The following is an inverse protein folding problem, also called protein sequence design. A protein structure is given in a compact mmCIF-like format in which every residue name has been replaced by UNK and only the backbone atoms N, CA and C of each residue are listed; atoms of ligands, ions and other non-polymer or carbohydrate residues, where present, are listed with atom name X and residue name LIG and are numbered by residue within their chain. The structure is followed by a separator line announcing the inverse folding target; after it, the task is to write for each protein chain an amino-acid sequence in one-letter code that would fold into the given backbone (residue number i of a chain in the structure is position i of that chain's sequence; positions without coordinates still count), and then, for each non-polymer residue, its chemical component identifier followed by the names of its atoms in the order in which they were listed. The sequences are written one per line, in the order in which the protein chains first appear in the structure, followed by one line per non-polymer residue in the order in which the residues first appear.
data_IF_043018746138
#
_entry.id   IF_043018746138
#
_cell.length_a   1.000
_cell.length_b   1.000
_cell.length_c   1.000
_cell.angle_alpha   90.00
_cell.angle_beta   90.00
_cell.angle_gamma   90.00
#
_symmetry.space_group_name_H-M   'P 1'
#
loop_
_entity.id
_entity.type
_entity.pdbx_description
1 polymer ?
#
# COMPACT_ATOMS: atom_id res chain seq x y z
N UNK A 1 8.28 11.09 17.50
CA UNK A 1 7.46 9.94 17.88
C UNK A 1 7.09 9.03 16.68
N UNK A 2 7.88 7.27 16.83
CA UNK A 2 7.97 6.57 15.76
C UNK A 2 6.36 6.59 14.83
N UNK A 3 6.64 5.55 13.76
CA UNK A 3 5.77 5.95 13.00
C UNK A 3 5.63 4.70 12.06
N UNK A 4 4.04 4.20 11.76
CA UNK A 4 4.32 3.05 10.30
C UNK A 4 3.57 3.48 9.41
N UNK A 5 4.37 3.63 8.57
CA UNK A 5 3.30 4.46 7.12
C UNK A 5 2.88 3.44 6.06
N UNK A 6 1.49 3.39 5.93
CA UNK A 6 1.19 2.55 4.77
C UNK A 6 0.94 3.20 3.33
N UNK A 7 1.75 2.96 2.66
CA UNK A 7 1.18 3.04 1.20
C UNK A 7 0.76 2.39 0.48
N UNK A 8 -0.74 3.00 0.28
CA UNK A 8 -1.56 2.17 -0.60
C UNK A 8 -2.64 2.56 -1.68
N UNK A 9 -3.61 2.04 -2.69
CA UNK A 9 -4.11 2.80 -3.41
C UNK A 9 -4.67 1.37 -4.18
N UNK A 10 -5.86 1.73 -5.08
CA UNK A 10 -5.90 1.02 -6.48
C UNK A 10 -4.84 0.90 -6.94
N UNK A 11 -5.50 0.11 -8.19
CA UNK A 11 -4.70 -0.29 -9.36
C UNK A 11 -4.06 0.49 -10.22
N UNK A 12 -2.55 0.56 -10.15
CA UNK A 12 -2.09 1.33 -10.69
C UNK A 12 -1.72 3.24 -10.98
N UNK A 13 -1.96 3.02 -9.88
CA UNK A 13 -2.07 4.49 -9.40
C UNK A 13 -0.36 5.30 -8.70
N UNK A 14 0.09 4.26 -8.84
CA UNK A 14 1.60 4.74 -9.01
C UNK A 14 2.50 4.85 -7.79
N UNK A 15 1.53 4.11 -6.55
CA UNK A 15 1.58 3.63 -5.20
C UNK A 15 3.29 3.17 -4.80
N UNK A 16 3.85 2.49 -5.99
CA UNK A 16 5.22 1.62 -5.56
C UNK A 16 6.17 2.68 -5.92
N UNK A 17 6.08 3.57 -7.10
CA UNK A 17 7.01 4.84 -7.74
C UNK A 17 6.98 5.90 -6.27
N UNK A 18 5.81 6.41 -5.69
CA UNK A 18 5.67 6.94 -4.50
C UNK A 18 6.16 6.79 -3.48
N UNK A 19 5.80 5.43 -2.64
CA UNK A 19 6.71 4.62 -2.13
C UNK A 19 8.16 4.77 -1.83
N UNK A 20 8.60 4.64 -3.17
CA UNK A 20 10.05 4.79 -3.19
C UNK A 20 10.65 6.06 -2.69
N UNK A 21 10.15 7.00 -3.72
CA UNK A 21 10.09 8.67 -3.55
C UNK A 21 10.09 9.17 -2.42
N UNK A 22 8.83 8.50 -1.76
CA UNK A 22 9.03 8.98 -0.14
C UNK A 22 9.91 8.76 0.63
N UNK A 23 10.30 7.03 0.41
CA UNK A 23 11.67 6.96 1.16
C UNK A 23 12.92 7.02 0.89
N UNK A 24 13.32 7.64 0.18
CA UNK A 24 14.60 8.29 -0.87
C UNK A 24 14.82 9.32 0.05
N UNK A 25 13.51 10.65 0.32
CA UNK A 25 13.63 11.70 0.66
C UNK A 25 13.70 12.15 2.52
N UNK A 26 12.80 10.66 2.73
CA UNK A 26 13.02 10.58 4.57
C UNK A 26 14.00 10.28 5.03
N UNK A 27 14.62 10.68 5.90
CA UNK A 27 15.84 10.15 7.03
C UNK A 27 15.21 9.26 8.03
N UNK A 28 15.81 8.12 8.38
CA UNK A 28 15.35 7.21 9.34
C UNK A 28 14.58 6.05 9.16
N UNK A 29 14.47 5.49 8.35
CA UNK A 29 13.34 5.08 7.33
C UNK A 29 13.38 3.78 6.96
N UNK A 30 13.30 2.80 7.21
CA UNK A 30 12.65 1.54 6.57
C UNK A 30 11.56 1.30 5.77
N UNK A 31 12.39 1.07 4.77
CA UNK A 31 11.26 1.08 3.59
C UNK A 31 11.17 -0.50 2.90
N UNK A 32 9.90 -1.45 3.25
CA UNK A 32 9.28 -2.61 3.13
C UNK A 32 8.32 -2.45 1.98
N UNK A 33 8.52 -3.61 0.80
CA UNK A 33 7.72 -4.07 -0.01
C UNK A 33 7.47 -5.48 0.12
N UNK A 34 5.73 -5.47 0.43
CA UNK A 34 4.99 -6.49 0.64
C UNK A 34 5.45 -7.71 -0.86
N UNK A 35 5.59 -7.10 -1.86
CA UNK A 35 6.07 -7.82 -3.14
C UNK A 35 7.85 -8.13 -3.13
N UNK A 36 8.45 -8.50 -2.09
CA UNK A 36 9.60 -8.81 -1.52
C UNK A 36 9.58 -10.54 -1.15
N UNK A 37 8.00 -10.76 -0.63
CA UNK A 37 8.04 -12.08 -0.14
C UNK A 37 7.39 -12.95 -1.75
N UNK A 38 6.88 -12.38 -2.36
CA UNK A 38 6.64 -13.08 -3.41
C UNK A 38 7.44 -14.45 -3.68
N UNK A 39 8.85 -13.96 -3.83
CA UNK A 39 9.67 -15.44 -4.29
C UNK A 39 9.12 -17.04 -3.21
N UNK A 40 9.29 -16.49 -1.55
CA UNK A 40 8.70 -17.81 -0.53
C UNK A 40 7.36 -17.81 -0.99
N UNK A 41 6.54 -17.22 -1.00
CA UNK A 41 5.10 -17.22 -1.35
C UNK A 41 4.55 -18.41 -2.59
N UNK A 42 5.71 -17.82 -3.95
CA UNK A 42 6.00 -18.78 -5.08
C UNK A 42 6.01 -20.79 -4.46
N UNK A 43 7.01 -19.92 -3.64
CA UNK A 43 7.16 -21.95 -3.19
C UNK A 43 6.36 -22.68 -1.98
N UNK A 44 5.63 -21.98 -1.30
CA UNK A 44 4.46 -22.33 -1.01
C UNK A 44 3.66 -22.94 -2.26
N UNK A 45 2.92 -22.16 -3.15
CA UNK A 45 2.20 -23.08 -4.26
C UNK A 45 3.19 -24.29 -4.89
N UNK A 46 3.97 -23.98 -5.21
CA UNK A 46 4.91 -24.90 -5.26
C UNK A 46 4.85 -26.62 -4.47
N UNK A 47 5.34 -26.34 -3.30
CA UNK A 47 5.38 -27.19 -2.48
C UNK A 47 3.93 -28.03 -2.35
N UNK A 48 2.73 -27.25 -2.40
CA UNK A 48 1.61 -27.59 -2.18
C UNK A 48 0.49 -28.20 -3.13
N UNK A 49 1.56 -28.17 -4.64
CA UNK A 49 1.00 -29.02 -5.83
C UNK A 49 -0.06 -27.42 -6.64
N UNK A 50 -0.06 -26.87 -6.24
CA UNK A 50 -0.48 -25.76 -6.87
C UNK A 50 0.08 -24.99 -7.66
N UNK A 51 -0.81 -24.21 -9.08
CA UNK A 51 -0.56 -23.23 -9.61
C UNK A 51 0.16 -22.13 -9.62
N UNK A 52 0.68 -21.43 -9.45
CA UNK A 52 1.45 -19.99 -9.18
C UNK A 52 -0.02 -19.26 -9.57
N UNK A 53 -0.74 -18.74 -8.80
CA UNK A 53 -1.94 -18.23 -9.31
C UNK A 53 -2.40 -16.76 -8.15
N UNK A 54 -1.79 -15.93 -7.77
CA UNK A 54 -2.14 -14.60 -7.23
C UNK A 54 -3.63 -14.16 -6.63
N UNK A 55 -4.38 -14.89 -7.70
CA UNK A 55 -6.09 -14.40 -7.88
C UNK A 55 -6.51 -15.80 -7.37
N UNK A 56 -6.82 -17.13 -7.21
CA UNK A 56 -6.47 -18.34 -6.61
C UNK A 56 -7.21 -17.97 -5.68
N UNK A 57 -8.49 -19.13 -5.06
CA UNK A 57 -8.57 -19.47 -3.86
C UNK A 57 -7.66 -20.13 -2.65
N UNK A 58 -7.02 -20.48 -3.23
CA UNK A 58 -5.58 -21.22 -2.30
C UNK A 58 -4.68 -19.91 -1.82
N UNK A 59 -4.63 -18.97 -2.91
CA UNK A 59 -3.61 -17.91 -2.24
C UNK A 59 -4.46 -17.06 -1.49
N UNK A 60 -5.87 -16.77 -1.73
CA UNK A 60 -6.47 -15.92 -0.36
C UNK A 60 -7.09 -16.64 0.52
N UNK A 61 -6.51 -18.27 0.20
CA UNK A 61 -7.16 -18.80 2.38
C UNK A 61 -5.59 -19.30 2.63
N UNK A 62 -4.49 -19.62 1.36
CA UNK A 62 -3.21 -20.05 2.22
C UNK A 62 -1.82 -19.26 2.46
N UNK A 63 -2.02 -18.10 1.57
CA UNK A 63 -0.82 -16.83 1.46
C UNK A 63 -1.16 -15.37 1.76
N UNK A 64 -2.40 -14.91 1.31
CA UNK A 64 -2.29 -13.83 1.03
C UNK A 64 -2.33 -13.43 2.70
N UNK A 65 -3.06 -13.11 3.58
CA UNK A 65 -2.93 -13.10 4.98
C UNK A 65 -1.72 -13.17 5.86
N UNK A 66 -0.91 -14.09 5.61
CA UNK A 66 0.24 -14.46 6.26
C UNK A 66 1.46 -13.01 5.47
N UNK A 67 0.95 -13.19 4.49
CA UNK A 67 1.67 -12.08 3.46
C UNK A 67 1.94 -11.08 4.02
N UNK A 68 0.64 -10.37 4.30
CA UNK A 68 0.03 -9.45 4.84
C UNK A 68 0.88 -8.98 6.45
N UNK A 69 0.63 -10.21 7.10
CA UNK A 69 1.03 -10.42 8.90
C UNK A 69 2.53 -9.97 8.82
N UNK A 70 2.98 -11.17 7.87
CA UNK A 70 4.58 -10.89 7.82
C UNK A 70 5.23 -9.85 7.77
N UNK A 71 4.56 -8.92 6.75
CA UNK A 71 5.33 -7.68 6.66
C UNK A 71 5.09 -6.89 7.37
N UNK A 72 4.28 -6.26 8.57
CA UNK A 72 3.67 -6.13 9.61
C UNK A 72 4.75 -6.33 10.76
N UNK A 73 5.12 -7.66 10.48
CA UNK A 73 5.63 -7.68 12.16
C UNK A 73 7.11 -7.61 11.54
N UNK A 74 7.65 -7.49 10.49
CA UNK A 74 8.96 -6.79 10.37
C UNK A 74 9.01 -5.74 10.44
N UNK A 75 8.15 -4.87 10.38
CA UNK A 75 7.99 -3.59 10.37
C UNK A 75 7.86 -3.19 11.71
N UNK A 76 7.01 -3.74 12.45
CA UNK A 76 7.00 -3.67 13.81
C UNK A 76 8.12 -3.84 14.66
N UNK A 77 8.75 -4.73 14.18
CA UNK A 77 10.30 -5.40 14.77
C UNK A 77 11.48 -4.21 14.11
N UNK A 78 11.32 -3.59 12.78
CA UNK A 78 11.84 -2.44 12.83
C UNK A 78 11.96 -1.10 13.34
N UNK A 79 11.10 -1.03 13.67
CA UNK A 79 10.21 0.56 14.68
C UNK A 79 11.37 0.33 16.15
N UNK A 80 12.22 -0.94 16.37
CA UNK A 80 12.67 -0.96 17.99
C UNK A 80 13.96 -0.15 17.44
N UNK A 81 14.35 -0.40 16.49
CA UNK A 81 15.97 0.35 15.67
C UNK A 81 15.46 1.49 14.68
N UNK A 82 14.79 1.92 14.09
CA UNK A 82 13.92 3.26 13.41
C UNK A 82 13.18 3.88 13.79
N UNK A 83 12.80 5.64 13.12
CA UNK A 83 11.77 5.87 13.90
C UNK A 83 10.66 5.55 12.72
N UNK A 84 10.72 5.72 11.47
CA UNK A 84 9.97 5.51 10.51
C UNK A 84 10.19 4.38 9.67
N UNK A 85 9.05 3.46 9.42
CA UNK A 85 9.00 2.57 8.73
C UNK A 85 7.80 2.58 7.28
N UNK A 86 8.03 2.58 6.89
CA UNK A 86 7.38 2.52 5.24
C UNK A 86 6.80 1.27 4.46
N UNK A 87 5.79 1.46 4.35
CA UNK A 87 5.51 -0.16 3.72
C UNK A 87 4.50 0.13 2.69
N UNK A 88 5.44 -0.39 1.25
CA UNK A 88 4.39 -0.23 0.27
C UNK A 88 3.44 -1.67 0.10
N UNK A 89 2.40 -2.06 0.13
CA UNK A 89 1.61 -2.82 -0.18
C UNK A 89 -0.18 -2.21 -0.38
N UNK A 90 -1.23 -3.51 -1.06
CA UNK A 90 -2.06 -2.70 -1.55
C UNK A 90 -3.15 -2.33 -0.29
N UNK A 91 -3.15 -3.38 0.82
CA UNK A 91 -3.85 -2.93 1.37
C UNK A 91 -5.50 -3.59 1.66
N UNK A 92 -5.54 -4.23 0.76
CA UNK A 92 -7.14 -3.75 0.31
C UNK A 92 -8.33 -4.31 0.68
N UNK A 93 -8.31 -5.69 1.68
CA UNK A 93 -9.16 -5.66 3.38
C UNK A 93 -8.97 -4.89 4.13
N UNK A 94 -8.18 -4.34 4.26
CA UNK A 94 -7.28 -3.95 5.85
C UNK A 94 -7.70 -2.81 5.82
N UNK A 95 -7.77 -1.91 4.45
CA UNK A 95 -8.26 -0.22 4.66
C UNK A 95 -9.57 0.03 4.28
N UNK A 96 -10.51 -1.39 4.10
CA UNK A 96 -12.03 -1.19 4.22
C UNK A 96 -12.50 -1.77 5.56
N UNK A 97 -11.71 -2.13 6.34
CA UNK A 97 -11.86 -2.40 7.50
C UNK A 97 -11.16 -1.82 8.80
N UNK A 98 -12.37 -1.53 9.90
CA UNK A 98 -12.25 -0.30 11.34
C UNK A 98 -11.80 -1.49 11.97
N UNK A 99 -11.96 -2.32 12.28
CA UNK A 99 -11.58 -4.03 12.88
C UNK A 99 -9.64 -4.10 12.78
N UNK A 100 -9.21 -4.10 11.48
CA UNK A 100 -8.35 -4.53 10.93
C UNK A 100 -7.39 -2.85 10.92
N UNK A 101 -7.67 -1.62 11.21
CA UNK A 101 -6.77 -0.47 11.37
C UNK A 101 -6.67 -0.49 12.80
N UNK A 102 -8.00 -0.69 13.55
CA UNK A 102 -7.91 -0.70 15.32
C UNK A 102 -6.74 -1.77 16.15
N UNK A 103 -6.78 -3.02 14.85
CA UNK A 103 -5.52 -3.56 14.90
C UNK A 103 -4.68 -3.35 14.94
N UNK A 104 -4.00 -2.78 13.88
CA UNK A 104 -2.91 -2.20 13.69
C UNK A 104 -2.08 -0.94 14.39
N UNK A 105 -3.49 0.06 15.17
CA UNK A 105 -3.03 0.79 16.27
C UNK A 105 -2.72 0.14 17.61
N UNK A 106 -3.62 -0.67 17.75
CA UNK A 106 -3.50 -1.43 19.31
C UNK A 106 -1.71 -2.31 18.86
N UNK A 107 -1.37 -2.68 18.25
CA UNK A 107 0.21 -3.37 17.73
C UNK A 107 0.98 -1.98 17.84
N UNK A 108 1.04 -0.78 17.24
CA UNK A 108 1.79 -0.43 17.22
C UNK A 108 1.55 0.99 18.65
N UNK A 109 1.23 1.05 19.26
CA UNK A 109 0.88 1.21 20.54
C UNK A 109 1.58 0.94 21.60
N UNK A 110 2.12 -0.51 21.45
CA UNK A 110 3.33 -1.04 22.13
C UNK A 110 4.43 -1.17 21.87
N UNK A 111 4.94 -0.41 20.81
CA UNK A 111 5.78 0.41 19.96
C UNK A 111 6.01 1.80 20.36
N UNK A 112 5.06 2.54 21.03
CA UNK A 112 4.86 4.26 20.67
C UNK A 112 5.00 4.34 19.37
N UNK A 113 4.50 4.23 18.67
CA UNK A 113 4.52 4.18 17.39
C UNK A 113 3.01 4.68 17.15
N UNK A 114 2.86 5.45 15.37
CA UNK A 114 1.82 6.03 15.32
C UNK A 114 1.33 5.43 13.65
N UNK A 115 0.11 4.99 13.41
CA UNK A 115 -0.01 4.66 12.26
C UNK A 115 -0.38 5.63 11.41
N UNK A 116 0.15 5.69 10.19
CA UNK A 116 -0.32 6.68 9.06
C UNK A 116 -0.48 5.90 7.87
N UNK A 117 -1.79 6.58 7.05
CA UNK A 117 -2.07 6.11 6.19
C UNK A 117 -2.24 6.49 4.61
N UNK A 118 -0.98 6.32 3.75
CA UNK A 118 -1.41 7.46 2.85
C UNK A 118 -2.09 6.92 1.77
N UNK A 119 -2.88 7.65 1.16
CA UNK A 119 -3.74 7.02 -0.02
C UNK A 119 -3.71 7.71 -1.46
N UNK A 120 -2.99 7.02 -2.14
CA UNK A 120 -2.72 8.02 -3.72
C UNK A 120 -3.78 7.99 -4.49
N UNK A 121 -3.87 9.25 -4.68
CA UNK A 121 -5.28 9.59 -5.84
C UNK A 121 -4.84 9.90 -7.14
N UNK A 122 -5.35 9.01 -7.90
CA UNK A 122 -5.24 9.38 -9.71
C UNK A 122 -6.26 8.75 -10.39
N UNK A 123 -6.30 10.32 -11.38
CA UNK A 123 -7.74 10.19 -12.18
C UNK A 123 -7.51 8.51 -12.81
N UNK A 124 -8.90 7.66 -12.84
CA UNK A 124 -8.93 6.92 -14.05
C UNK A 124 -8.50 6.51 -15.20
N UNK A 125 -8.51 7.76 -15.62
CA UNK A 125 -7.73 8.06 -17.11
C UNK A 125 -6.63 7.38 -17.46
N UNK A 126 -5.92 8.38 -16.20
CA UNK A 126 -4.68 8.17 -16.05
C UNK A 126 -3.72 6.62 -15.37
N UNK A 127 -4.31 6.12 -14.63
CA UNK A 127 -4.62 4.23 -14.41
C UNK A 127 -4.54 3.69 -15.91
N UNK A 128 -5.34 4.08 -16.37
CA UNK A 128 -5.87 3.41 -17.58
C UNK A 128 -4.37 3.33 -18.38
N UNK A 129 -4.01 4.53 -18.77
CA UNK A 129 -2.42 4.98 -19.74
C UNK A 129 -1.63 4.41 -18.71
N UNK A 130 -1.37 4.28 -17.27
CA UNK A 130 -0.36 3.71 -16.98
C UNK A 130 -0.35 1.68 -17.03
N UNK A 131 -0.75 1.60 -17.07
CA UNK A 131 -1.72 -0.40 -17.25
C UNK A 131 -1.31 -0.32 -19.01
N UNK A 132 -1.90 0.37 -20.14
CA UNK A 132 -1.31 0.03 -21.34
C UNK A 132 0.40 0.22 -21.29
N UNK A 133 0.93 1.69 -20.93
CA UNK A 133 2.58 1.84 -20.83
C UNK A 133 3.04 0.66 -20.19
N UNK A 134 2.57 -0.07 -19.25
CA UNK A 134 3.03 -0.92 -18.37
C UNK A 134 3.76 -2.54 -19.06
N UNK A 135 2.98 -2.72 -19.74
CA UNK A 135 2.18 -3.78 -20.34
C UNK A 135 2.65 -5.16 -19.63
N UNK A 136 1.92 -5.59 -18.75
CA UNK A 136 2.35 -6.28 -18.16
C UNK A 136 0.96 -7.17 -17.64
N UNK A 137 1.75 -8.71 -18.51
CA UNK A 137 -0.04 -9.66 -18.00
C UNK A 137 -0.79 -10.01 -16.95
N UNK A 138 -0.60 -9.23 -15.84
CA UNK A 138 -1.37 -8.82 -14.90
C UNK A 138 -2.59 -7.87 -14.67
N UNK A 139 -2.36 -7.16 -16.41
CA UNK A 139 -3.48 -6.38 -16.97
C UNK A 139 -3.87 -6.21 -17.63
N UNK A 140 -3.88 -7.61 -18.39
CA UNK A 140 -4.71 -7.82 -19.84
C UNK A 140 -5.95 -7.99 -19.36
N UNK A 141 -6.63 -9.05 -18.71
CA UNK A 141 -8.21 -8.77 -18.35
C UNK A 141 -8.42 -7.62 -18.60
N UNK A 142 -8.16 -6.83 -17.57
CA UNK A 142 -8.24 -5.69 -17.27
C UNK A 142 -8.44 -4.06 -18.29
N UNK A 143 -7.31 -4.30 -19.39
CA UNK A 143 -7.29 -3.85 -20.43
C UNK A 143 -8.60 -3.99 -21.48
N UNK A 144 -8.51 -5.56 -21.75
CA UNK A 144 -9.38 -6.21 -22.67
C UNK A 144 -10.82 -5.74 -22.07
N UNK A 145 -10.95 -5.44 -21.24
CA UNK A 145 -12.36 -5.45 -20.18
C UNK A 145 -12.03 -4.37 -19.32
N UNK A 146 -12.15 -2.85 -20.02
CA UNK A 146 -12.01 -1.79 -18.95
C UNK A 146 -13.18 -1.38 -18.66
N UNK A 147 -14.03 -0.73 -19.60
CA UNK A 147 -15.83 -0.50 -19.62
C UNK A 147 -16.44 -1.46 -18.54
N UNK A 148 -16.00 -3.05 -18.10
CA UNK A 148 -16.23 -3.66 -17.18
C UNK A 148 -15.41 -3.49 -15.89
N UNK A 149 -14.31 -3.79 -15.81
CA UNK A 149 -13.04 -3.54 -14.84
C UNK A 149 -13.28 -1.90 -13.87
N UNK A 150 -13.39 -1.00 -14.95
CA UNK A 150 -14.02 0.59 -14.18
C UNK A 150 -15.11 0.47 -13.21
N UNK A 151 -15.95 -0.71 -13.34
CA UNK A 151 -17.49 -0.76 -12.54
C UNK A 151 -17.00 -1.56 -11.44
N UNK A 152 -15.88 -2.16 -11.67
CA UNK A 152 -16.01 -3.02 -10.48
C UNK A 152 -14.88 -2.08 -9.16
N UNK A 153 -13.75 -1.49 -9.36
CA UNK A 153 -12.94 -0.59 -8.73
C UNK A 153 -13.72 0.88 -8.12
N UNK A 154 -13.31 0.65 -6.61
CA UNK A 154 -13.72 2.40 -6.14
C UNK A 154 -12.58 3.22 -6.33
N UNK A 155 -11.89 3.78 -6.35
CA UNK A 155 -10.96 4.85 -6.57
C UNK A 155 -11.28 5.91 -5.37
N UNK A 156 -12.46 6.01 -4.48
CA UNK A 156 -12.10 6.68 -3.46
C UNK A 156 -11.77 6.58 -2.44
N UNK A 157 -11.50 7.27 -1.65
CA UNK A 157 -11.11 7.14 -0.23
C UNK A 157 -11.96 6.22 0.51
N UNK A 158 -11.52 4.80 0.68
CA UNK A 158 -12.73 4.01 2.11
C UNK A 158 -13.03 4.44 2.73
N UNK A 159 -14.10 4.20 3.36
CA UNK A 159 -15.26 5.23 4.34
C UNK A 159 -14.24 4.72 5.92
N UNK A 160 -13.38 3.91 6.30
CA UNK A 160 -12.94 2.98 7.49
C UNK A 160 -11.63 4.57 7.75
N UNK A 161 -11.18 4.97 6.29
CA UNK A 161 -10.05 5.81 6.12
C UNK A 161 -10.58 7.41 6.80
N UNK A 162 -11.44 7.31 6.29
CA UNK A 162 -12.35 9.45 6.10
C UNK A 162 -12.24 9.47 7.60
N UNK A 163 -12.53 8.18 8.33
CA UNK A 163 -12.94 8.82 10.20
C UNK A 163 -11.04 8.67 11.29
N UNK A 164 -10.27 8.68 10.28
CA UNK A 164 -9.08 9.37 10.28
C UNK A 164 -8.82 10.54 10.06
N UNK A 165 -8.26 10.73 11.27
CA UNK A 165 -7.37 12.40 11.56
C UNK A 165 -6.90 12.70 10.12
N UNK A 166 -7.72 14.05 9.42
CA UNK A 166 -7.03 14.22 8.27
C UNK A 166 -5.82 15.06 8.43
N UNK A 167 -4.49 14.70 7.59
CA UNK A 167 -3.17 15.55 7.48
C UNK A 167 -2.05 14.76 9.04
N UNK A 168 -2.49 13.73 9.47
CA UNK A 168 -2.01 12.84 10.35
C UNK A 168 -1.81 11.31 10.39
N UNK A 169 -3.26 11.00 10.52
CA UNK A 169 -3.24 9.48 10.14
C UNK A 169 -3.86 9.25 8.73
N UNK A 170 -4.15 9.95 8.36
CA UNK A 170 -4.72 9.57 6.68
C UNK A 170 -3.97 11.39 6.02
N UNK A 171 -3.01 10.85 4.80
CA UNK A 171 -2.61 11.52 4.25
C UNK A 171 -3.16 11.18 2.55
N UNK A 172 -3.42 12.57 2.03
CA UNK A 172 -4.17 12.06 0.32
C UNK A 172 -2.68 12.57 -0.04
N UNK A 173 -2.95 11.74 -1.38
CA UNK A 173 -1.45 11.86 -2.41
C UNK A 173 -1.75 11.83 -3.82
N UNK A 174 -1.87 13.40 -4.29
CA UNK A 174 -2.35 13.29 -5.69
C UNK A 174 -1.43 12.72 -6.72
N UNK A 175 -1.64 11.94 -7.79
CA UNK A 175 -0.45 11.52 -8.73
C UNK A 175 -0.68 11.60 -10.00
N UNK A 176 -1.62 12.21 -10.81
CA UNK A 176 -2.41 12.58 -11.60
C UNK A 176 -1.79 13.22 -12.42
N UNK A 177 -0.91 13.98 -12.10
CA UNK A 177 -0.05 14.88 -13.46
C UNK A 177 1.29 15.04 -12.57
N UNK A 178 3.02 15.68 -13.17
CA UNK A 178 3.76 15.38 -12.43
C UNK A 178 3.66 16.55 -11.63
N UNK A 179 3.04 18.22 -12.14
CA UNK A 179 2.98 19.14 -11.12
C UNK A 179 2.01 18.25 -9.53
N UNK A 180 0.95 17.87 -9.79
CA UNK A 180 -0.02 16.93 -8.81
C UNK A 180 1.65 16.28 -7.59
N UNK A 181 2.03 15.21 -8.63
CA UNK A 181 2.96 14.71 -7.57
C UNK A 181 4.08 15.45 -7.20
N UNK A 182 4.66 16.31 -7.40
CA UNK A 182 5.51 17.70 -6.83
C UNK A 182 5.07 18.32 -6.00
N UNK A 183 3.60 18.87 -5.93
CA UNK A 183 3.22 20.00 -5.13
C UNK A 183 2.93 18.63 -4.17
N UNK A 184 2.18 17.16 -3.70
CA UNK A 184 1.94 16.23 -2.97
C UNK A 184 3.61 15.86 -2.09
N UNK A 185 4.46 15.82 -2.99
CA UNK A 185 6.01 15.76 -2.28
C UNK A 185 6.77 16.63 -1.59
N UNK A 186 5.90 18.07 -1.64
CA UNK A 186 6.33 19.42 -1.26
C UNK A 186 5.32 19.05 0.58
N UNK A 187 4.27 18.68 0.38
CA UNK A 187 3.36 18.82 1.24
C UNK A 187 3.53 17.36 2.24
N UNK A 188 3.88 16.63 1.68
CA UNK A 188 3.49 15.11 2.81
C UNK A 188 5.11 14.90 3.46
N UNK A 189 6.42 15.39 2.82
CA UNK A 189 7.13 14.70 3.41
C UNK A 189 7.11 16.01 4.27
N UNK A 190 6.89 17.36 4.81
CA UNK A 190 7.49 17.79 6.04
C UNK A 190 6.20 17.25 7.22
N UNK A 191 5.14 17.02 6.58
CA UNK A 191 4.03 15.79 7.67
C UNK A 191 4.76 14.34 8.52
N UNK A 192 5.32 13.91 7.10
CA UNK A 192 6.00 12.62 7.27
C UNK A 192 7.25 12.87 8.61
N UNK A 193 7.67 13.91 8.94
CA UNK A 193 9.13 14.39 9.32
C UNK A 193 9.04 15.39 10.80
N UNK A 194 7.69 15.78 10.58
CA UNK A 194 7.18 16.29 12.06
C UNK A 194 6.85 15.08 13.15
N UNK A 195 7.63 15.24 14.34
CA UNK A 195 8.10 14.38 15.17
C UNK A 195 6.99 14.54 16.21
#
# INVERSE_FOLDING_TARGET
MKKMILVTSPPACGKTYIARQLARNLKHVVYLDKDTLIPLSNRVFLAAGEEINRSSDFFEKNIRDYEYEAIVDIGVEALEYDDIVLINAPFTKEVHSREALQRFRSKLQTKNARLTVIWVVTRPDVCHQRMIQRNSDRDTWKLEHWEEYIKTVDFSVPAPLKELDAGHDLILFYNSSDEEFDQSMKTVLPLLEET
#
